data_IF_815264281105
#
_entry.id   IF_815264281105
#
_cell.length_a   1.000
_cell.length_b   1.000
_cell.length_c   1.000
_cell.angle_alpha   90.00
_cell.angle_beta   90.00
_cell.angle_gamma   90.00
#
_symmetry.space_group_name_H-M   'P 1'
#
loop_
_entity.id
_entity.type
_entity.pdbx_description
1 polymer ?
#
# COMPACT_ATOMS: atom_id res chain seq x y z
N UNK A 1 -28.86 -45.12 23.03
CA UNK A 1 -29.46 -43.84 22.09
C UNK A 1 -28.07 -42.71 22.92
N UNK A 2 -27.21 -42.23 21.90
CA UNK A 2 -25.87 -41.93 21.96
C UNK A 2 -26.57 -40.17 22.61
N UNK A 3 -25.70 -39.82 23.54
CA UNK A 3 -25.88 -38.63 24.23
C UNK A 3 -25.11 -37.45 23.55
N UNK A 4 -24.65 -37.67 22.29
CA UNK A 4 -23.93 -36.62 21.32
C UNK A 4 -24.95 -36.14 20.89
N UNK A 5 -26.01 -37.34 20.10
CA UNK A 5 -26.95 -36.42 18.89
C UNK A 5 -27.96 -35.73 19.86
N UNK A 6 -28.47 -35.98 21.03
CA UNK A 6 -28.99 -34.68 21.64
C UNK A 6 -28.53 -33.73 21.89
N UNK A 7 -27.07 -33.46 21.76
CA UNK A 7 -26.55 -32.15 22.08
C UNK A 7 -26.43 -31.29 20.75
N UNK A 8 -26.53 -32.01 19.65
CA UNK A 8 -27.10 -31.11 18.43
C UNK A 8 -28.06 -30.86 17.81
N UNK A 9 -29.20 -31.18 18.11
CA UNK A 9 -30.72 -31.14 17.89
C UNK A 9 -30.57 -30.15 18.81
N UNK A 10 -30.25 -29.16 19.88
CA UNK A 10 -30.51 -28.51 20.88
C UNK A 10 -29.43 -27.15 20.49
N UNK A 11 -28.45 -27.24 18.98
CA UNK A 11 -27.69 -26.13 18.65
C UNK A 11 -26.83 -25.73 19.72
N UNK A 12 -26.60 -26.34 20.75
CA UNK A 12 -25.79 -25.78 21.73
C UNK A 12 -23.97 -26.59 21.57
N UNK A 13 -23.60 -26.94 20.68
CA UNK A 13 -22.37 -27.30 19.92
C UNK A 13 -22.20 -27.61 18.84
N UNK A 14 -21.05 -26.47 17.98
CA UNK A 14 -20.71 -27.21 17.28
C UNK A 14 -19.53 -27.54 16.80
N UNK A 15 -18.70 -28.67 16.40
CA UNK A 15 -17.50 -28.82 16.33
C UNK A 15 -16.54 -28.26 15.98
N UNK A 16 -15.46 -28.24 16.59
CA UNK A 16 -14.16 -27.30 16.15
C UNK A 16 -13.72 -27.29 14.51
N UNK A 17 -14.28 -26.41 13.56
CA UNK A 17 -13.68 -26.26 12.36
C UNK A 17 -12.13 -25.13 12.56
N UNK A 18 -11.12 -25.53 12.41
CA UNK A 18 -10.39 -24.66 12.09
C UNK A 18 -10.11 -24.56 10.61
N UNK A 19 -11.02 -23.23 10.43
CA UNK A 19 -10.84 -22.57 9.06
C UNK A 19 -10.12 -21.45 9.34
N UNK A 20 -9.25 -21.15 8.33
CA UNK A 20 -8.68 -19.94 8.18
C UNK A 20 -9.25 -18.89 8.08
N UNK A 21 -8.88 -17.60 8.76
CA UNK A 21 -9.50 -16.67 8.77
C UNK A 21 -9.34 -15.63 7.23
N UNK A 22 -10.17 -15.29 6.68
CA UNK A 22 -10.21 -14.84 5.48
C UNK A 22 -10.96 -13.35 5.95
N UNK A 23 -10.07 -12.17 5.77
CA UNK A 23 -10.31 -10.92 6.01
C UNK A 23 -11.08 -10.16 5.01
N UNK A 24 -10.31 -10.73 3.70
CA UNK A 24 -10.93 -10.42 2.68
C UNK A 24 -12.51 -10.62 2.29
N UNK A 25 -13.13 -11.64 2.80
CA UNK A 25 -14.32 -12.22 2.63
C UNK A 25 -15.17 -11.55 4.03
N UNK A 26 -15.00 -10.99 4.66
CA UNK A 26 -15.65 -10.53 5.35
C UNK A 26 -16.50 -9.41 5.81
N UNK A 27 -15.89 -8.74 4.89
CA UNK A 27 -16.46 -6.99 4.90
C UNK A 27 -18.23 -6.80 4.06
N UNK A 28 -18.61 -8.07 3.40
CA UNK A 28 -19.86 -7.82 2.69
C UNK A 28 -21.22 -8.42 3.32
N UNK A 29 -20.84 -9.35 4.44
CA UNK A 29 -22.30 -10.20 5.29
C UNK A 29 -22.34 -9.36 6.65
N UNK A 30 -23.13 -8.65 6.93
CA UNK A 30 -24.22 -8.82 7.92
C UNK A 30 -23.02 -8.33 9.50
N UNK A 31 -23.67 -7.54 10.81
CA UNK A 31 -23.31 -7.12 11.90
C UNK A 31 -23.40 -8.35 12.76
N UNK A 32 -22.00 -8.98 13.32
CA UNK A 32 -22.27 -9.28 14.50
C UNK A 32 -21.11 -8.88 15.61
N UNK A 33 -21.91 -8.75 16.82
CA UNK A 33 -21.17 -7.91 17.99
C UNK A 33 -19.65 -8.09 18.81
N UNK A 34 -19.10 -7.59 18.97
CA UNK A 34 -17.58 -8.01 19.39
C UNK A 34 -17.99 -7.79 21.05
N UNK A 35 -18.29 -8.95 21.76
CA UNK A 35 -17.71 -8.60 23.15
C UNK A 35 -16.44 -9.54 23.32
N UNK A 36 -16.23 -9.06 24.32
CA UNK A 36 -14.96 -9.75 25.46
C UNK A 36 -13.63 -9.73 24.98
N UNK A 37 -12.85 -8.77 25.81
CA UNK A 37 -12.30 -8.50 27.19
C UNK A 37 -11.41 -8.81 27.42
N UNK A 38 -10.06 -7.63 27.35
CA UNK A 38 -8.70 -7.68 28.36
C UNK A 38 -7.68 -6.35 27.01
N UNK A 39 -7.73 -5.29 27.25
CA UNK A 39 -6.80 -4.11 26.46
C UNK A 39 -4.89 -5.24 27.43
N UNK A 40 -4.85 -6.40 26.60
CA UNK A 40 -3.74 -6.75 26.35
C UNK A 40 -3.22 -6.03 25.30
N UNK A 41 -2.43 -5.06 25.26
CA UNK A 41 -1.22 -4.59 24.23
C UNK A 41 -0.22 -6.08 23.42
N UNK A 42 -1.34 -6.13 22.65
CA UNK A 42 -0.89 -8.22 21.80
C UNK A 42 0.65 -7.34 21.00
N UNK A 43 1.98 -7.75 21.04
CA UNK A 43 2.91 -7.71 20.54
C UNK A 43 2.75 -7.11 19.01
N UNK A 44 2.05 -7.77 18.59
CA UNK A 44 1.26 -6.94 17.08
C UNK A 44 0.69 -5.53 17.48
N UNK A 45 -0.18 -4.86 18.41
CA UNK A 45 -0.23 -3.63 18.30
C UNK A 45 1.09 -2.16 18.17
N UNK A 46 2.05 -3.09 19.08
CA UNK A 46 3.06 -2.42 19.12
C UNK A 46 3.78 -2.38 17.86
N UNK A 47 3.95 -3.44 17.00
CA UNK A 47 4.36 -3.44 15.12
C UNK A 47 3.05 -2.41 14.77
N UNK A 48 2.59 -2.68 14.94
CA UNK A 48 1.66 -1.43 14.19
C UNK A 48 1.93 -0.15 14.19
N UNK A 49 1.87 0.66 15.38
CA UNK A 49 1.91 1.71 16.18
C UNK A 49 3.47 2.12 15.71
N UNK A 50 4.45 1.32 15.66
CA UNK A 50 5.73 1.41 14.97
C UNK A 50 5.80 1.73 13.69
N UNK A 51 5.22 0.83 12.90
CA UNK A 51 4.96 1.09 11.50
C UNK A 51 4.47 2.71 11.28
N UNK A 52 2.85 2.86 11.81
CA UNK A 52 1.88 3.99 11.74
C UNK A 52 3.06 5.15 12.46
N UNK A 53 4.02 4.93 13.67
CA UNK A 53 4.88 6.21 14.02
C UNK A 53 5.90 6.49 13.01
N UNK A 54 6.87 5.74 11.85
CA UNK A 54 7.44 5.83 11.14
C UNK A 54 6.85 5.89 10.18
N UNK A 55 6.01 5.94 9.83
CA UNK A 55 5.15 6.69 8.60
C UNK A 55 4.71 7.94 8.84
N UNK A 56 4.15 8.33 9.98
CA UNK A 56 3.87 9.92 10.52
C UNK A 56 4.94 10.70 10.65
N UNK A 57 6.28 10.11 10.67
CA UNK A 57 7.78 10.94 10.92
C UNK A 57 8.07 11.44 9.49
N UNK A 58 7.75 9.97 8.16
CA UNK A 58 8.56 10.24 6.99
C UNK A 58 7.44 11.41 6.77
N UNK A 59 5.92 11.41 6.99
CA UNK A 59 4.71 12.65 6.29
C UNK A 59 5.57 13.62 6.80
N UNK A 60 5.82 13.97 8.60
CA UNK A 60 6.69 15.23 8.61
C UNK A 60 8.04 15.59 8.63
N UNK A 61 8.85 14.89 7.86
CA UNK A 61 9.72 15.28 7.15
C UNK A 61 9.10 15.75 5.68
N UNK A 62 8.31 15.15 4.80
CA UNK A 62 8.72 15.32 3.76
C UNK A 62 7.81 16.38 3.73
N UNK A 63 6.78 16.49 4.62
CA UNK A 63 5.79 18.17 4.65
C UNK A 63 6.63 19.24 5.32
N UNK A 64 8.05 18.99 5.91
CA UNK A 64 9.22 20.40 6.13
C UNK A 64 10.01 20.51 5.04
N UNK A 65 10.22 19.22 4.40
CA UNK A 65 10.98 19.44 3.08
C UNK A 65 10.26 20.32 1.93
N UNK A 66 9.07 19.86 1.77
CA UNK A 66 8.26 20.71 0.58
C UNK A 66 7.82 22.09 1.09
N UNK A 67 7.96 22.41 2.10
CA UNK A 67 7.70 23.78 2.95
C UNK A 67 8.90 24.51 3.34
N UNK A 68 10.09 24.20 3.18
CA UNK A 68 11.30 24.51 3.60
C UNK A 68 12.07 25.13 1.97
N UNK A 69 11.71 24.61 1.11
CA UNK A 69 12.26 24.52 -0.27
C UNK A 69 10.87 24.86 -1.01
N UNK A 70 10.03 25.83 -1.35
CA UNK A 70 8.93 25.93 -1.98
C UNK A 70 9.21 26.24 -3.66
N UNK A 71 9.27 25.47 -4.76
CA UNK A 71 9.64 25.98 -5.66
C UNK A 71 10.94 25.30 -5.95
N UNK A 72 11.60 23.72 -5.44
CA UNK A 72 12.70 23.24 -6.58
C UNK A 72 12.09 22.62 -7.51
N UNK A 73 11.85 23.65 -8.76
CA UNK A 73 12.08 23.06 -10.05
C UNK A 73 12.74 21.69 -10.32
N UNK A 74 12.55 21.44 -11.33
CA UNK A 74 12.48 19.90 -11.69
C UNK A 74 13.97 19.96 -12.01
N UNK A 75 15.52 20.00 -11.48
CA UNK A 75 16.41 19.54 -10.82
C UNK A 75 16.35 18.36 -10.20
N UNK A 76 16.02 17.09 -10.42
CA UNK A 76 16.15 15.76 -8.99
C UNK A 76 17.01 16.24 -8.43
N UNK A 77 18.24 17.10 -8.22
CA UNK A 77 18.91 17.14 -7.75
C UNK A 77 20.30 16.53 -7.84
N UNK A 78 21.32 16.00 -7.12
CA UNK A 78 21.82 14.69 -7.17
C UNK A 78 21.49 13.59 -7.08
N UNK A 79 21.71 12.54 -7.95
CA UNK A 79 20.97 10.82 -7.56
C UNK A 79 20.82 10.32 -6.05
N UNK A 80 21.70 11.03 -4.98
CA UNK A 80 21.92 10.63 -3.65
C UNK A 80 20.63 11.51 -3.45
N UNK A 81 20.44 12.82 -3.67
CA UNK A 81 19.28 13.58 -2.80
C UNK A 81 17.78 13.36 -3.58
N UNK A 82 17.64 12.73 -4.34
CA UNK A 82 16.92 11.86 -5.49
C UNK A 82 16.42 10.99 -4.21
N UNK A 83 17.09 10.08 -4.24
CA UNK A 83 16.95 8.60 -3.55
C UNK A 83 16.12 9.00 -1.97
N UNK A 84 16.96 10.01 -1.33
CA UNK A 84 16.56 10.18 -0.48
C UNK A 84 15.25 10.96 0.03
N UNK A 85 15.54 11.72 -0.95
CA UNK A 85 13.48 12.52 -0.56
C UNK A 85 12.73 11.46 -1.44
N UNK A 86 13.06 10.24 -2.47
CA UNK A 86 11.91 9.65 -2.54
C UNK A 86 12.02 8.75 -1.42
N UNK A 87 12.84 7.91 -1.32
CA UNK A 87 12.87 7.22 0.21
C UNK A 87 11.66 7.78 1.30
N UNK A 88 12.25 8.05 1.81
CA UNK A 88 11.16 9.11 3.09
C UNK A 88 9.62 9.85 2.55
N UNK A 89 9.46 9.63 1.08
CA UNK A 89 8.08 10.20 0.58
C UNK A 89 7.70 8.71 0.46
N UNK A 90 8.14 7.66 -0.25
CA UNK A 90 7.61 6.41 -0.39
C UNK A 90 7.39 5.64 1.06
N UNK A 91 8.43 6.05 2.36
CA UNK A 91 8.03 5.72 3.24
C UNK A 91 6.91 6.15 4.28
N UNK A 92 6.21 7.31 3.96
CA UNK A 92 5.09 7.97 4.52
C UNK A 92 4.14 7.50 3.88
N UNK A 93 3.97 7.50 2.47
CA UNK A 93 2.67 7.16 1.55
C UNK A 93 2.70 5.12 1.20
N UNK A 94 3.49 4.55 1.53
CA UNK A 94 3.18 3.09 1.13
C UNK A 94 3.46 2.06 2.27
N UNK A 95 3.85 2.64 3.54
CA UNK A 95 4.12 1.78 4.72
C UNK A 95 2.91 2.26 4.99
N UNK A 96 1.67 2.92 5.31
CA UNK A 96 1.27 2.53 5.58
C UNK A 96 -0.09 1.42 5.07
N UNK A 97 0.08 1.27 3.51
CA UNK A 97 -0.72 0.64 2.73
C UNK A 97 0.33 -0.90 3.18
N UNK A 98 1.16 -0.95 3.74
CA UNK A 98 1.54 -2.64 4.10
C UNK A 98 0.78 -3.08 5.42
N UNK A 99 0.34 -2.44 6.13
CA UNK A 99 -0.17 -2.57 7.29
C UNK A 99 -1.06 -4.18 7.54
N UNK A 100 -2.04 -4.01 6.55
CA UNK A 100 -2.84 -5.34 6.96
C UNK A 100 -1.43 -6.69 6.49
N UNK A 101 -0.52 -6.82 5.62
CA UNK A 101 0.60 -7.47 5.58
C UNK A 101 1.14 -7.62 7.22
N UNK A 102 1.60 -6.46 7.00
CA UNK A 102 2.51 -6.61 8.97
C UNK A 102 1.74 -7.01 9.52
N UNK A 103 0.59 -6.39 10.29
CA UNK A 103 0.07 -7.24 11.45
C UNK A 103 -0.11 -8.98 11.16
N UNK A 104 -0.67 -9.28 9.67
CA UNK A 104 -0.97 -10.77 9.66
C UNK A 104 0.50 -11.74 9.92
N UNK A 105 1.87 -10.90 9.11
CA UNK A 105 2.84 -11.46 9.85
C UNK A 105 3.01 -11.58 11.12
N UNK A 106 3.60 -10.29 11.57
CA UNK A 106 3.90 -10.18 13.07
C UNK A 106 2.58 -11.19 13.92
N UNK A 107 1.38 -11.81 13.39
CA UNK A 107 0.34 -12.32 14.84
C UNK A 107 0.79 -13.82 14.13
N UNK A 108 1.22 -14.37 13.02
CA UNK A 108 1.79 -15.43 12.74
C UNK A 108 3.59 -15.85 13.15
N UNK A 109 4.10 -14.64 13.27
CA UNK A 109 5.05 -14.64 13.57
C UNK A 109 5.76 -14.81 15.54
N UNK A 110 4.38 -14.85 15.90
CA UNK A 110 4.28 -14.09 17.63
C UNK A 110 4.93 -15.65 18.53
N UNK A 111 5.60 -15.19 19.48
CA UNK A 111 6.37 -15.62 19.78
C UNK A 111 7.55 -16.11 19.64
N UNK A 112 8.22 -15.63 18.02
CA UNK A 112 9.10 -16.08 17.88
C UNK A 112 10.30 -15.02 18.40
N UNK A 113 11.13 -15.54 18.27
CA UNK A 113 12.34 -14.45 18.89
C UNK A 113 13.00 -13.84 17.81
N UNK A 114 12.71 -14.09 16.39
CA UNK A 114 13.52 -13.43 15.43
C UNK A 114 12.15 -12.44 14.74
N UNK A 115 10.96 -12.61 15.08
CA UNK A 115 9.74 -11.65 14.69
C UNK A 115 10.20 -10.30 14.41
N UNK A 116 10.93 -9.26 15.27
CA UNK A 116 10.80 -8.04 15.09
C UNK A 116 11.85 -7.90 13.67
N UNK A 117 12.55 -8.92 13.90
CA UNK A 117 13.87 -8.61 12.77
C UNK A 117 13.26 -9.41 11.41
N UNK A 118 12.17 -9.91 11.31
CA UNK A 118 11.33 -10.46 10.26
C UNK A 118 10.52 -9.32 9.38
N UNK A 119 9.65 -8.72 10.51
CA UNK A 119 8.55 -7.55 10.22
C UNK A 119 9.59 -6.28 9.62
N UNK A 120 11.03 -6.19 10.12
CA UNK A 120 11.59 -5.15 10.14
C UNK A 120 12.42 -5.49 8.23
N UNK A 121 13.26 -6.71 8.31
CA UNK A 121 12.89 -7.02 6.79
C UNK A 121 12.08 -7.11 5.93
N UNK A 122 11.03 -7.45 6.10
CA UNK A 122 9.86 -7.45 5.48
C UNK A 122 9.55 -5.53 4.81
N UNK A 123 9.69 -5.11 5.75
CA UNK A 123 9.44 -3.53 5.53
C UNK A 123 10.52 -2.79 4.38
N UNK A 124 11.75 -3.70 4.77
CA UNK A 124 12.66 -2.74 4.08
C UNK A 124 12.85 -3.34 2.61
N UNK A 125 12.30 -4.67 2.53
CA UNK A 125 12.23 -5.23 0.91
C UNK A 125 11.44 -4.62 0.17
N UNK A 126 10.44 -4.20 0.96
CA UNK A 126 9.02 -3.33 0.69
C UNK A 126 9.57 -2.38 0.15
N UNK A 127 9.82 -1.33 1.06
CA UNK A 127 10.74 -0.38 0.53
C UNK A 127 11.65 -0.39 -0.71
N UNK A 128 12.61 -1.17 -0.55
CA UNK A 128 13.93 -1.74 -1.63
C UNK A 128 12.89 -1.80 -3.19
N UNK A 129 11.57 -2.52 -3.33
CA UNK A 129 10.81 -2.13 -4.43
C UNK A 129 10.26 -1.04 -4.74
N UNK A 130 10.11 -0.21 -4.31
CA UNK A 130 9.67 1.32 -4.15
C UNK A 130 10.82 2.32 -4.93
N UNK A 131 12.22 2.04 -4.20
CA UNK A 131 13.34 2.91 -4.28
C UNK A 131 13.58 2.22 -5.98
N UNK A 132 13.61 0.93 -6.27
CA UNK A 132 13.86 0.40 -7.25
C UNK A 132 13.08 1.21 -8.58
N UNK A 133 11.66 1.07 -8.35
CA UNK A 133 11.39 1.82 -9.00
C UNK A 133 11.04 3.50 -9.00
N UNK A 134 11.78 4.14 -8.50
CA UNK A 134 11.77 5.87 -8.13
C UNK A 134 13.85 5.62 -8.65
N UNK A 135 14.32 4.77 -8.84
CA UNK A 135 15.38 4.97 -9.36
C UNK A 135 15.54 5.11 -11.01
N UNK A 136 14.29 3.11 -11.13
CA UNK A 136 13.83 3.22 -12.98
C UNK A 136 12.91 5.09 -13.19
N UNK A 137 12.31 5.32 -12.46
CA UNK A 137 11.64 6.74 -12.92
C UNK A 137 12.89 8.15 -13.12
N UNK A 138 13.89 7.74 -12.46
CA UNK A 138 14.81 8.80 -12.48
C UNK A 138 15.75 8.52 -13.77
N UNK A 139 15.82 7.40 -14.10
CA UNK A 139 16.58 7.17 -15.26
C UNK A 139 15.90 7.85 -16.51
N UNK A 140 14.71 7.17 -16.37
CA UNK A 140 13.67 7.19 -17.63
C UNK A 140 13.61 9.32 -17.64
N UNK A 141 13.52 9.98 -16.52
CA UNK A 141 13.23 11.25 -16.68
C UNK A 141 14.54 11.88 -17.36
N UNK A 142 15.59 11.34 -16.99
CA UNK A 142 17.32 11.84 -17.72
C UNK A 142 17.63 11.53 -18.91
N UNK A 143 16.72 10.20 -19.06
CA UNK A 143 17.11 9.61 -20.67
C UNK A 143 16.07 10.65 -21.60
N UNK A 144 15.16 11.04 -20.85
CA UNK A 144 14.12 11.73 -22.04
C UNK A 144 14.25 13.14 -22.02
N UNK A 145 15.19 13.84 -21.00
CA UNK A 145 15.94 15.25 -21.28
C UNK A 145 14.58 15.88 -20.96
N UNK A 146 14.02 15.96 -20.40
CA UNK A 146 12.78 16.57 -19.35
C UNK A 146 13.61 17.64 -18.28
N UNK A 147 13.35 18.70 -19.06
CA UNK A 147 12.28 19.56 -18.24
C UNK A 147 11.56 19.83 -19.82
N UNK A 148 10.37 19.43 -19.92
CA UNK A 148 9.30 20.32 -20.88
C UNK A 148 9.12 21.92 -20.49
N UNK A 149 8.97 22.63 -21.61
CA UNK A 149 8.14 23.65 -21.03
C UNK A 149 7.20 23.86 -20.81
N UNK A 150 6.18 22.64 -20.58
CA UNK A 150 4.69 22.64 -20.35
C UNK A 150 4.52 22.05 -19.41
N UNK A 151 5.05 22.16 -18.30
CA UNK A 151 4.69 21.20 -17.13
C UNK A 151 3.07 20.51 -16.78
N UNK A 152 2.22 21.70 -16.89
CA UNK A 152 0.74 21.49 -16.63
C UNK A 152 0.44 20.41 -17.48
N UNK A 153 0.86 20.08 -19.13
CA UNK A 153 0.65 19.08 -20.21
C UNK A 153 1.34 17.79 -19.79
N UNK A 154 2.52 17.66 -19.12
CA UNK A 154 2.92 16.82 -18.77
C UNK A 154 1.97 15.53 -17.80
N UNK A 155 2.04 17.25 -16.45
CA UNK A 155 1.50 16.35 -15.71
C UNK A 155 -0.41 16.02 -15.83
N UNK A 156 -0.93 16.63 -16.62
CA UNK A 156 -2.05 16.07 -17.12
C UNK A 156 -2.08 15.08 -18.12
N UNK A 157 -1.10 14.71 -18.70
CA UNK A 157 -0.94 13.37 -19.91
C UNK A 157 -0.77 12.28 -18.68
N UNK A 158 -0.08 12.45 -17.58
CA UNK A 158 0.60 11.51 -16.60
C UNK A 158 -0.43 10.81 -15.74
N UNK A 159 -1.77 11.81 -15.85
CA UNK A 159 -2.88 11.31 -14.97
C UNK A 159 -4.09 10.77 -16.01
N UNK A 160 -3.68 11.57 -17.16
CA UNK A 160 -4.79 10.47 -17.94
C UNK A 160 -4.19 8.99 -18.53
N UNK A 161 -2.83 8.96 -18.29
CA UNK A 161 -2.13 7.78 -18.33
C UNK A 161 -2.58 7.01 -17.44
N UNK A 162 -2.51 7.54 -15.92
CA UNK A 162 -3.24 6.67 -14.72
C UNK A 162 -4.55 6.51 -14.42
N UNK A 163 -5.45 7.34 -15.63
CA UNK A 163 -6.61 6.94 -15.80
C UNK A 163 -6.98 5.46 -16.25
N UNK A 164 -6.16 5.52 -17.39
CA UNK A 164 -6.15 4.57 -18.28
C UNK A 164 -5.88 3.72 -17.94
N UNK A 165 -5.11 3.39 -16.91
CA UNK A 165 -4.21 2.39 -16.65
C UNK A 165 -5.05 1.63 -15.60
N UNK A 166 -5.66 2.71 -14.47
CA UNK A 166 -7.02 2.27 -13.66
C UNK A 166 -8.14 1.20 -14.55
N UNK A 167 -7.81 1.32 -15.63
CA UNK A 167 -9.19 0.86 -16.30
C UNK A 167 -8.75 -0.59 -16.64
N UNK A 168 -7.48 -0.71 -16.81
CA UNK A 168 -6.29 -1.75 -17.23
C UNK A 168 -6.63 -3.54 -17.06
N UNK A 169 -6.52 -4.65 -17.49
CA UNK A 169 -7.36 -5.95 -16.38
C UNK A 169 -5.56 -6.02 -15.48
N UNK A 170 -4.32 -5.51 -16.01
CA UNK A 170 -2.87 -5.45 -15.07
C UNK A 170 -3.35 -5.26 -14.15
N UNK A 171 -3.99 -4.26 -13.42
CA UNK A 171 -3.80 -3.40 -12.43
C UNK A 171 -5.19 -4.67 -11.81
N UNK A 172 -5.97 -4.94 -12.17
CA UNK A 172 -7.04 -6.31 -11.36
C UNK A 172 -6.79 -7.28 -10.67
N UNK A 173 -5.78 -8.07 -12.44
CA UNK A 173 -4.79 -8.94 -11.72
C UNK A 173 -3.55 -8.53 -10.47
N UNK A 174 -3.12 -7.51 -10.72
CA UNK A 174 -2.15 -7.13 -9.75
C UNK A 174 -2.44 -6.85 -8.04
N UNK A 175 -3.71 -6.44 -8.15
CA UNK A 175 -4.91 -6.04 -6.97
C UNK A 175 -5.50 -7.37 -6.05
N UNK A 176 -5.78 -8.24 -7.00
CA UNK A 176 -6.18 -9.70 -6.49
C UNK A 176 -5.12 -10.04 -6.03
N UNK A 177 -3.81 -10.36 -5.95
CA UNK A 177 -2.49 -11.29 -6.17
C UNK A 177 -2.05 -10.27 -4.90
N UNK A 178 -2.23 -8.99 -4.50
CA UNK A 178 -2.32 -8.09 -3.34
C UNK A 178 -2.96 -8.98 -2.28
N UNK A 179 -4.22 -9.00 -2.37
CA UNK A 179 -4.98 -9.50 -1.60
C UNK A 179 -4.93 -10.75 -1.24
N UNK A 180 -4.20 -11.45 -1.89
CA UNK A 180 -4.40 -13.13 -1.63
C UNK A 180 -2.79 -13.29 -1.04
N UNK A 181 -1.75 -12.11 -1.23
CA UNK A 181 -0.66 -12.15 -0.43
C UNK A 181 -0.80 -11.16 0.95
N UNK A 182 -1.96 -10.61 1.62
CA UNK A 182 -2.69 -10.00 2.44
C UNK A 182 -3.15 -11.04 3.41
N UNK A 183 -3.69 -12.54 2.93
CA UNK A 183 -4.46 -13.53 3.47
C UNK A 183 -3.47 -14.46 3.79
N UNK A 184 -2.25 -14.39 3.36
CA UNK A 184 -1.08 -15.31 4.35
C UNK A 184 -2.01 -16.60 4.88
N UNK A 185 -2.09 -18.07 4.03
CA UNK A 185 -2.31 -19.19 4.63
C UNK A 185 -1.18 -19.76 5.06
N UNK A 186 -0.96 -20.65 5.91
CA UNK A 186 -0.26 -21.50 6.17
C UNK A 186 1.42 -21.56 6.63
N UNK A 187 1.79 -22.68 7.09
CA UNK A 187 3.15 -22.35 7.37
C UNK A 187 4.10 -22.19 6.71
N UNK A 188 5.36 -21.38 7.28
CA UNK A 188 6.52 -20.87 6.69
C UNK A 188 7.56 -21.27 6.29
N UNK A 189 7.37 -22.25 5.00
CA UNK A 189 8.64 -22.74 4.22
C UNK A 189 9.88 -22.22 4.25
N UNK A 190 10.02 -21.91 5.51
CA UNK A 190 11.55 -20.74 5.47
C UNK A 190 11.62 -20.50 6.42
N UNK A 191 13.30 -19.69 7.02
CA UNK A 191 13.46 -19.36 8.45
C UNK A 191 12.48 -18.41 8.59
N UNK A 192 12.35 -17.25 9.42
CA UNK A 192 10.96 -16.33 9.75
C UNK A 192 11.74 -15.41 8.85
N UNK A 193 12.89 -14.57 8.83
CA UNK A 193 13.38 -13.56 8.03
C UNK A 193 13.24 -14.23 6.98
N UNK A 194 13.37 -14.98 6.22
CA UNK A 194 13.76 -15.20 5.06
C UNK A 194 12.28 -14.79 4.36
N UNK A 195 11.13 -15.68 5.00
CA UNK A 195 9.59 -15.72 5.08
C UNK A 195 9.54 -14.11 4.56
N UNK A 196 9.97 -13.38 5.63
CA UNK A 196 9.52 -11.91 6.14
C UNK A 196 10.30 -11.02 4.49
N UNK A 197 11.43 -11.40 4.28
CA UNK A 197 12.01 -10.67 3.07
C UNK A 197 10.96 -11.49 1.26
N UNK A 198 10.49 -12.34 1.36
CA UNK A 198 10.39 -13.02 0.45
C UNK A 198 8.32 -12.40 0.35
N UNK A 199 7.80 -12.24 1.40
CA UNK A 199 6.75 -12.16 1.34
C UNK A 199 6.34 -10.04 1.08
N UNK A 200 7.89 -9.15 1.40
CA UNK A 200 7.89 -7.99 1.22
C UNK A 200 7.84 -8.02 0.05
N UNK A 201 8.77 -8.57 -0.94
CA UNK A 201 9.25 -8.68 -2.19
C UNK A 201 7.61 -8.80 -2.96
N UNK A 202 7.52 -10.21 -2.82
CA UNK A 202 5.90 -10.56 -3.92
C UNK A 202 4.75 -9.50 -3.20
N UNK A 203 4.90 -9.03 -2.04
CA UNK A 203 3.64 -7.71 -2.04
C UNK A 203 4.07 -6.69 -2.69
N UNK A 204 5.36 -6.25 -2.59
CA UNK A 204 6.03 -4.82 -3.10
C UNK A 204 5.33 -4.81 -4.38
N UNK A 205 5.96 -5.76 -5.25
CA UNK A 205 5.62 -6.06 -6.99
C UNK A 205 4.27 -5.75 -6.72
N UNK A 206 3.38 -6.70 -6.65
CA UNK A 206 1.83 -6.57 -6.66
C UNK A 206 1.09 -5.51 -5.88
N UNK A 207 1.79 -4.98 -5.06
CA UNK A 207 1.29 -3.32 -4.61
C UNK A 207 1.82 -2.32 -5.90
N UNK A 208 3.09 -2.53 -6.65
CA UNK A 208 3.44 -1.87 -7.18
C UNK A 208 2.49 -1.64 -8.41
N UNK A 209 2.30 -2.95 -9.18
CA UNK A 209 1.80 -3.09 -10.18
C UNK A 209 -0.13 -3.14 -9.80
N UNK A 210 -0.45 -2.62 -8.38
CA UNK A 210 -1.83 -1.93 -8.34
C UNK A 210 -1.81 0.02 -8.55
N UNK A 211 -0.87 0.27 -8.06
CA UNK A 211 -1.05 1.70 -8.06
C UNK A 211 0.20 2.56 -9.58
N UNK A 212 1.03 1.43 -9.96
CA UNK A 212 1.77 1.89 -11.13
C UNK A 212 1.26 3.13 -12.11
N UNK A 213 0.31 3.18 -12.24
CA UNK A 213 -0.67 4.32 -13.11
C UNK A 213 -0.40 5.64 -12.35
N UNK A 214 -0.53 5.55 -11.06
CA UNK A 214 -0.93 6.95 -9.86
C UNK A 214 0.60 7.09 -9.51
N UNK A 215 1.19 5.92 -9.38
CA UNK A 215 2.77 6.57 -9.38
C UNK A 215 3.71 7.40 -9.93
N UNK A 216 3.58 7.06 -11.10
CA UNK A 216 3.55 7.91 -12.83
C UNK A 216 3.19 9.49 -12.61
N UNK A 217 2.66 9.28 -12.17
CA UNK A 217 1.34 10.81 -11.73
C UNK A 217 2.08 11.74 -10.65
N UNK A 218 1.99 10.71 -9.42
CA UNK A 218 3.01 11.23 -8.94
C UNK A 218 4.51 11.71 -8.52
N UNK A 219 5.38 10.76 -9.50
CA UNK A 219 6.78 11.38 -9.94
C UNK A 219 6.27 13.39 -10.27
N UNK A 220 5.72 12.57 -11.55
CA UNK A 220 5.30 14.18 -12.61
C UNK A 220 4.49 15.45 -11.92
N UNK A 221 3.94 15.04 -11.06
CA UNK A 221 2.80 16.13 -10.45
C UNK A 221 3.11 16.30 -8.85
N UNK A 222 3.11 14.77 -8.46
CA UNK A 222 2.76 15.48 -6.70
C UNK A 222 4.32 16.03 -6.10
N UNK A 223 5.86 15.87 -6.40
CA UNK A 223 6.33 16.89 -5.96
C UNK A 223 6.70 18.25 -6.20
N UNK A 224 5.67 19.04 -7.22
CA UNK A 224 5.50 20.42 -7.42
C UNK A 224 4.53 20.71 -6.11
N UNK A 225 3.76 19.99 -5.44
CA UNK A 225 2.68 20.86 -4.59
C UNK A 225 2.81 19.93 -3.10
N UNK A 226 2.27 19.73 -2.25
CA UNK A 226 2.14 19.07 -0.98
C UNK A 226 0.81 18.67 -0.94
N UNK A 227 -0.23 19.82 -1.45
CA UNK A 227 -1.68 19.57 -1.71
C UNK A 227 -1.73 18.53 -2.95
N UNK A 228 -1.09 18.13 -3.72
CA UNK A 228 -1.22 16.94 -4.86
C UNK A 228 -0.30 15.61 -4.27
N UNK A 229 0.23 15.87 -3.95
CA UNK A 229 0.82 14.68 -2.99
C UNK A 229 0.10 14.38 -1.52
N UNK A 230 -0.60 14.68 -0.93
CA UNK A 230 -1.74 14.46 -0.18
C UNK A 230 -3.53 13.51 -0.58
N UNK A 231 -3.36 14.77 -2.13
CA UNK A 231 -4.42 13.97 -2.92
C UNK A 231 -4.40 12.56 -3.70
N UNK A 232 -3.03 12.39 -4.18
CA UNK A 232 -2.48 11.44 -4.57
C UNK A 232 -2.16 9.78 -3.69
N UNK A 233 -1.66 10.31 -2.32
CA UNK A 233 -1.52 9.32 -1.25
C UNK A 233 -3.36 8.73 -1.29
N UNK A 234 -3.69 9.69 -0.71
CA UNK A 234 -5.20 9.11 -0.26
C UNK A 234 -6.36 8.70 -1.70
N UNK A 235 -5.79 8.62 -2.73
CA UNK A 235 -6.23 7.99 -4.24
C UNK A 235 -5.63 6.99 -4.01
N UNK A 236 -3.94 6.30 -3.71
CA UNK A 236 -3.01 4.91 -3.64
C UNK A 236 -3.86 4.27 -2.73
N UNK A 237 -3.82 4.87 -1.03
CA UNK A 237 -5.19 3.93 -0.47
C UNK A 237 -6.00 3.13 -0.56
N UNK A 238 -7.06 4.04 -1.52
CA UNK A 238 -8.48 4.18 -1.72
C UNK A 238 -8.01 2.79 -3.10
N UNK A 239 -7.62 3.54 -3.99
CA UNK A 239 -7.24 2.19 -4.98
C UNK A 239 -7.03 0.69 -4.30
N UNK A 240 -5.84 0.86 -2.96
CA UNK A 240 -5.55 -0.40 -2.32
C UNK A 240 -6.79 -0.93 -1.50
N UNK A 241 -7.35 -0.20 -0.87
CA UNK A 241 -8.07 -0.78 0.43
C UNK A 241 -9.87 -0.72 0.03
N UNK A 242 -9.84 -0.40 -1.30
CA UNK A 242 -11.13 -0.64 -1.91
C UNK A 242 -11.96 -1.97 -1.41
N UNK A 243 -12.94 -2.24 -1.93
CA UNK A 243 -13.68 -3.58 -2.14
C UNK A 243 -13.38 -4.48 -3.31
N UNK A 244 -13.78 -5.63 -3.20
CA UNK A 244 -13.51 -6.15 -4.87
C UNK A 244 -13.96 -5.87 -6.19
N UNK A 245 -13.08 -5.51 -7.07
CA UNK A 245 -13.05 -5.08 -8.15
C UNK A 245 -14.49 -5.10 -9.20
N UNK A 246 -15.40 -4.18 -8.12
CA UNK A 246 -16.23 -3.92 -9.57
C UNK A 246 -16.35 -3.23 -10.77
N UNK A 247 -16.73 -3.35 -12.05
CA UNK A 247 -16.38 -2.58 -13.17
C UNK A 247 -16.65 -0.92 -12.95
N UNK A 248 -17.88 -1.08 -11.68
CA UNK A 248 -18.19 0.27 -12.01
C UNK A 248 -16.94 1.41 -10.79
N UNK A 249 -16.64 0.58 -9.87
CA UNK A 249 -15.58 1.50 -9.04
C UNK A 249 -14.36 1.54 -9.63
N UNK A 250 -14.05 0.94 -10.83
CA UNK A 250 -12.65 1.10 -11.19
C UNK A 250 -13.17 2.08 -12.36
N UNK A 251 -14.10 2.64 -12.87
CA UNK A 251 -14.63 3.48 -13.81
C UNK A 251 -14.81 4.75 -13.17
N UNK A 252 -15.33 4.58 -11.89
CA UNK A 252 -15.48 5.53 -11.55
C UNK A 252 -14.14 6.24 -10.30
N UNK A 253 -13.18 5.36 -10.06
CA UNK A 253 -11.98 5.67 -9.99
C UNK A 253 -11.05 6.15 -11.21
N UNK A 254 -10.97 5.68 -12.42
CA UNK A 254 -10.45 6.20 -13.58
C UNK A 254 -11.16 7.18 -13.98
N UNK A 255 -12.47 7.94 -13.74
CA UNK A 255 -13.34 8.85 -14.25
C UNK A 255 -13.05 9.88 -13.12
N UNK A 256 -12.48 10.26 -11.88
CA UNK A 256 -12.14 10.66 -10.83
C UNK A 256 -10.76 11.15 -10.98
N UNK A 257 -9.44 10.18 -11.31
CA UNK A 257 -8.25 10.34 -11.56
C UNK A 257 -8.20 11.25 -13.07
N UNK A 258 -9.06 11.13 -14.41
CA UNK A 258 -8.98 12.01 -15.09
C UNK A 258 -9.17 12.88 -14.79
N UNK A 259 -10.38 13.34 -13.83
CA UNK A 259 -11.36 15.03 -13.84
C UNK A 259 -9.85 15.60 -13.17
N UNK A 260 -9.61 14.98 -11.80
CA UNK A 260 -8.32 15.74 -11.49
C UNK A 260 -7.14 16.28 -12.52
N UNK A 261 -6.74 15.03 -13.41
CA UNK A 261 -6.24 15.64 -14.41
C UNK A 261 -6.41 16.98 -15.32
N UNK A 262 -7.89 16.57 -15.72
CA UNK A 262 -8.11 18.09 -16.27
C UNK A 262 -8.00 19.29 -15.61
N UNK A 263 -8.34 19.12 -14.09
CA UNK A 263 -8.31 20.09 -13.02
C UNK A 263 -7.07 20.87 -12.86
N UNK A 264 -6.09 19.79 -12.88
CA UNK A 264 -4.36 20.09 -12.58
C UNK A 264 -3.92 21.06 -13.77
N UNK A 265 -4.00 20.44 -14.85
CA UNK A 265 -4.18 20.89 -16.21
C UNK A 265 -4.50 22.82 -16.12
N UNK A 266 -6.24 22.86 -15.83
CA UNK A 266 -6.54 23.98 -15.64
C UNK A 266 -5.79 24.78 -14.31
N UNK A 267 -5.17 24.68 -13.39
CA UNK A 267 -5.07 25.42 -12.66
C UNK A 267 -3.21 25.75 -12.65
N UNK A 268 -2.69 25.10 -13.65
CA UNK A 268 -0.77 24.84 -13.33
C UNK A 268 -0.65 25.82 -14.72
#
# INVERSE_FOLDING_TARGET
>A
MDTGRLLLALRLARPGRRRGFCPACGQGLRGGAVADGGIEVAADGLTVAAVLGLAAVAWAVTAWQMLAAPGMTMGLGTPASFVTTWAVMMAAMMLPSALPLVYRFARLAEGRRSQPAAVAVLGLVYLAVWLGFGALAYVAYNALGMPWPNHALVGGVALALAALYALTPLKRISQDRCREVCALHGPLPFTLVRAGAVAGWRYGLSCLGCSAGLMVAMVLVGMTSLGWTIVLAALVLVYKFAPPATWRLDVALAALVAVLGIVYAALA
#
